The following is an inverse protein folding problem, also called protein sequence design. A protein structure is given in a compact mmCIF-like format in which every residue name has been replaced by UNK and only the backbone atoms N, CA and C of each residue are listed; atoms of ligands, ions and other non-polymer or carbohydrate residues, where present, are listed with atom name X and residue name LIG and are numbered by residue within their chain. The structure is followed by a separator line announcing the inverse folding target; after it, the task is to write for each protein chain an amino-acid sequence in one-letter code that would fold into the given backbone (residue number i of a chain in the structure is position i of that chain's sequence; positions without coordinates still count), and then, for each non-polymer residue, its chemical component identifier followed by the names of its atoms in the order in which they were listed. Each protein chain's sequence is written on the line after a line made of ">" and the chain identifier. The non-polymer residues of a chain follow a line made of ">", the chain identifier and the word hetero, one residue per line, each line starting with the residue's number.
data_IF_922537925599
#
_entry.id   IF_922537925599
#
_cell.length_a   1.000
_cell.length_b   1.000
_cell.length_c   1.000
_cell.angle_alpha   90.00
_cell.angle_beta   90.00
_cell.angle_gamma   90.00
#
_symmetry.space_group_name_H-M   'P 1'
#
loop_
_entity.id
_entity.type
_entity.pdbx_description
1 polymer ?
#
# COMPACT_ATOMS: atom_id res chain seq x y z
N UNK A 1 -13.63 0.48 9.97
CA UNK A 1 -12.59 0.80 9.45
C UNK A 1 -11.13 0.59 10.31
N UNK A 2 -10.25 0.85 9.91
CA UNK A 2 -8.65 0.49 10.52
C UNK A 2 -8.04 1.34 9.68
N UNK A 3 -6.78 2.00 10.36
CA UNK A 3 -5.82 2.92 10.08
C UNK A 3 -4.29 1.66 10.01
N UNK A 4 -3.83 1.67 8.77
CA UNK A 4 -2.92 1.04 8.57
C UNK A 4 -1.85 1.61 7.90
N UNK A 5 -0.38 0.75 8.13
CA UNK A 5 0.49 2.09 7.03
C UNK A 5 1.02 0.92 6.07
N UNK A 6 0.69 1.91 4.82
CA UNK A 6 1.80 1.12 3.97
C UNK A 6 2.86 2.25 3.51
N UNK A 7 4.13 0.95 3.41
CA UNK A 7 5.24 1.40 2.48
C UNK A 7 5.45 1.46 1.05
N UNK A 8 5.55 2.28 0.53
CA UNK A 8 5.41 2.53 -1.13
C UNK A 8 6.49 3.07 -1.72
N UNK A 9 7.45 1.87 -2.62
CA UNK A 9 8.36 2.38 -3.61
C UNK A 9 8.42 3.92 -3.80
N UNK A 10 9.18 5.13 -4.17
CA UNK A 10 8.54 6.31 -4.85
C UNK A 10 8.31 6.32 -6.27
N UNK A 11 9.20 5.31 -7.26
CA UNK A 11 8.88 4.87 -7.90
C UNK A 11 7.53 4.43 -8.78
N UNK A 12 6.65 3.69 -7.77
CA UNK A 12 4.75 3.27 -7.42
C UNK A 12 4.25 4.24 -6.97
N UNK A 13 4.42 5.06 -6.84
CA UNK A 13 3.59 6.28 -5.99
C UNK A 13 2.27 6.42 -7.16
N UNK A 14 2.95 6.72 -8.51
CA UNK A 14 1.90 6.90 -9.69
C UNK A 14 0.83 6.07 -9.70
N UNK A 15 1.09 4.74 -9.32
CA UNK A 15 0.36 3.69 -9.31
C UNK A 15 -0.47 3.21 -8.39
N UNK A 16 -0.23 3.79 -7.04
CA UNK A 16 -1.17 3.95 -5.88
C UNK A 16 -2.20 4.26 -6.15
N UNK A 17 -3.10 4.80 -7.00
CA UNK A 17 -4.56 4.53 -7.39
C UNK A 17 -5.02 3.94 -7.87
N UNK A 18 -4.31 3.09 -8.74
CA UNK A 18 -5.30 1.94 -9.29
C UNK A 18 -5.14 0.81 -7.90
N UNK A 19 -4.17 0.87 -7.21
CA UNK A 19 -4.13 -0.39 -6.18
C UNK A 19 -4.87 0.14 -4.87
N UNK A 20 -5.14 1.26 -4.48
CA UNK A 20 -6.46 1.51 -3.38
C UNK A 20 -8.01 0.85 -3.51
N UNK A 21 -8.58 0.67 -4.75
CA UNK A 21 -9.36 -0.29 -4.79
C UNK A 21 -9.09 -1.70 -4.60
N UNK A 22 -8.05 -2.12 -5.09
CA UNK A 22 -7.89 -4.09 -4.77
C UNK A 22 -7.85 -3.84 -3.37
N UNK A 23 -6.83 -3.25 -3.12
CA UNK A 23 -7.15 -2.98 -1.39
C UNK A 23 -8.04 -2.66 -0.26
N UNK A 24 -9.08 -2.27 -1.22
CA UNK A 24 -10.36 -1.72 -0.52
C UNK A 24 -10.15 -0.44 0.51
N UNK A 25 -9.45 -0.01 -0.21
CA UNK A 25 -8.70 1.15 1.12
C UNK A 25 -8.67 2.27 0.47
N UNK A 26 -8.62 3.72 1.44
CA UNK A 26 -8.67 5.02 0.73
C UNK A 26 -7.54 5.78 0.91
N UNK A 27 -6.65 6.09 0.76
CA UNK A 27 -5.75 7.00 1.33
C UNK A 27 -6.16 8.19 2.15
N UNK A 28 -5.35 8.03 3.72
CA UNK A 28 -5.86 9.30 4.59
C UNK A 28 -4.75 10.47 4.57
N UNK A 29 -3.44 9.69 4.32
CA UNK A 29 -1.95 10.53 4.68
C UNK A 29 -1.27 10.38 4.26
N UNK A 30 -0.36 10.80 3.69
CA UNK A 30 0.96 10.33 2.66
C UNK A 30 2.04 11.18 3.52
N UNK A 31 2.91 10.03 3.86
CA UNK A 31 4.44 11.30 4.43
C UNK A 31 5.71 10.68 3.77
N UNK A 32 6.75 11.82 3.44
CA UNK A 32 7.95 10.73 2.66
C UNK A 32 8.76 10.11 3.79
N UNK A 33 9.61 9.18 3.69
CA UNK A 33 10.49 8.53 4.77
C UNK A 33 11.64 8.91 4.50
N UNK A 34 11.84 9.83 6.04
CA UNK A 34 13.33 10.74 6.68
C UNK A 34 14.54 9.86 5.99
N UNK A 35 14.33 8.01 5.72
CA UNK A 35 15.37 7.29 4.97
C UNK A 35 14.98 6.45 4.33
N UNK A 36 15.69 6.68 2.79
CA UNK A 36 15.28 5.71 1.71
C UNK A 36 14.29 5.95 0.88
N UNK A 37 14.41 6.23 -0.46
CA UNK A 37 12.77 6.36 -1.11
C UNK A 37 12.07 5.42 -1.52
N UNK A 38 11.36 5.91 -0.44
CA UNK A 38 9.35 5.00 -0.09
C UNK A 38 9.34 6.16 0.48
N UNK A 39 7.96 5.94 0.23
CA UNK A 39 7.17 7.07 0.81
C UNK A 39 6.03 5.71 1.86
N UNK A 40 5.56 6.17 3.08
CA UNK A 40 4.65 5.95 4.37
C UNK A 40 3.25 6.89 3.81
N UNK A 41 2.67 5.83 3.43
CA UNK A 41 1.23 6.27 3.29
C UNK A 41 -0.17 5.27 4.35
N UNK A 42 -0.67 6.36 5.02
CA UNK A 42 -1.74 6.09 5.64
C UNK A 42 -3.23 5.45 4.81
N UNK A 43 -3.69 4.45 5.38
CA UNK A 43 -4.58 4.00 4.89
C UNK A 43 -5.65 3.68 5.63
N UNK A 44 -7.03 4.27 5.35
CA UNK A 44 -8.13 3.86 6.06
C UNK A 44 -9.03 2.62 5.10
N UNK A 45 -8.96 1.42 5.36
CA UNK A 45 -9.55 0.15 5.35
C UNK A 45 -10.56 -0.75 5.83
N UNK A 46 -11.63 -1.20 5.18
CA UNK A 46 -13.14 -1.50 5.52
C UNK A 46 -12.48 -2.45 5.97
N UNK A 47 -11.63 -3.38 5.41
CA UNK A 47 -11.92 -5.24 5.77
C UNK A 47 -10.16 -5.91 6.24
N UNK A 48 -9.64 -4.82 6.92
CA UNK A 48 -8.36 -5.27 7.81
C UNK A 48 -8.76 -6.10 8.62
N UNK A 49 -8.02 -7.47 8.78
CA UNK A 49 -7.69 -7.98 9.70
C UNK A 49 -7.45 -7.66 11.24
N UNK A 50 -8.26 -8.06 11.62
CA UNK A 50 -8.00 -7.88 13.52
C UNK A 50 -6.68 -7.26 13.84
N UNK A 51 -6.33 -6.42 14.45
CA UNK A 51 -4.78 -6.29 14.99
C UNK A 51 -4.21 -5.75 14.07
N UNK A 52 -4.63 -5.98 13.12
CA UNK A 52 -3.26 -5.22 11.45
C UNK A 52 -3.02 -3.65 11.51
N UNK A 53 -1.82 -3.59 11.71
CA UNK A 53 -1.00 -2.48 11.49
C UNK A 53 -0.63 -1.59 10.81
N UNK A 54 0.16 -2.73 9.91
CA UNK A 54 0.47 -2.61 8.57
C UNK A 54 0.53 -3.15 7.38
N UNK A 55 0.80 -2.91 5.88
CA UNK A 55 0.14 -3.27 5.21
C UNK A 55 1.37 -3.63 3.93
N UNK A 56 1.66 -4.69 3.29
CA UNK A 56 2.15 -5.10 2.09
C UNK A 56 2.14 -5.56 0.89
N UNK A 57 1.46 -4.57 0.03
CA UNK A 57 1.36 -4.52 -1.18
C UNK A 57 2.71 -5.17 -1.73
N UNK A 58 2.59 -6.68 -2.62
CA UNK A 58 3.46 -7.38 -3.31
C UNK A 58 3.08 -6.92 -4.81
N UNK A 59 4.08 -6.42 -5.79
CA UNK A 59 3.92 -5.97 -7.53
C UNK A 59 3.96 -7.13 -7.90
N UNK A 60 3.64 -6.82 -9.50
CA UNK A 60 4.55 -7.93 -9.97
C UNK A 60 4.49 -6.75 -11.39
N UNK A 61 5.73 -6.35 -12.39
CA UNK A 61 5.93 -6.04 -13.39
C UNK A 61 6.05 -7.28 -14.96
N UNK A 62 4.42 -6.33 -15.46
CA UNK A 62 4.21 -7.80 -16.48
C UNK A 62 5.49 -7.44 -18.04
N UNK A 63 4.97 -8.45 -18.71
CA UNK A 63 5.75 -8.12 -20.21
C UNK A 63 5.62 -7.11 -21.20
N UNK A 64 4.47 -5.96 -20.65
CA UNK A 64 4.00 -4.64 -21.21
C UNK A 64 3.97 -3.78 -20.59
N UNK A 65 5.28 -3.96 -19.31
CA UNK A 65 5.82 -3.05 -18.98
C UNK A 65 5.19 -2.78 -17.61
N UNK A 66 3.54 -2.61 -17.38
CA UNK A 66 2.46 -2.28 -16.52
C UNK A 66 2.34 -3.23 -15.44
N UNK A 67 2.32 -2.25 -14.15
CA UNK A 67 2.73 -2.44 -12.46
C UNK A 67 0.97 -3.71 -12.25
N UNK A 68 1.42 -4.94 -11.32
CA UNK A 68 0.20 -5.35 -11.06
C UNK A 68 0.25 -5.72 -9.47
N UNK A 69 -0.67 -5.21 -8.74
CA UNK A 69 -0.86 -5.89 -7.70
C UNK A 69 -0.98 -7.70 -7.67
N UNK A 70 -0.16 -7.82 -6.92
CA UNK A 70 -0.36 -9.77 -6.94
C UNK A 70 -0.73 -10.35 -5.47
N UNK A 71 -0.17 -9.59 -4.19
CA UNK A 71 -0.87 -10.13 -3.23
C UNK A 71 -0.65 -9.22 -2.23
N UNK A 72 -1.55 -9.36 -1.10
CA UNK A 72 -1.62 -8.34 0.24
C UNK A 72 -0.96 -8.59 1.52
N UNK A 73 -0.33 -8.96 2.18
CA UNK A 73 0.55 -9.22 3.15
C UNK A 73 0.04 -8.28 4.73
N UNK A 74 -0.59 -8.83 5.56
CA UNK A 74 -0.57 -7.97 6.22
C UNK A 74 0.13 -8.36 7.89
N UNK A 75 0.16 -7.07 8.09
CA UNK A 75 0.98 -7.44 9.61
C UNK A 75 -0.02 -6.73 10.76
N UNK A 76 0.21 -7.60 11.87
CA UNK A 76 -0.46 -7.77 13.42
C UNK A 76 0.70 -7.09 14.02
N UNK A 77 1.93 -6.95 14.18
CA UNK A 77 2.73 -6.18 14.65
C UNK A 77 3.18 -4.70 15.20
#
# INVERSE_FOLDING_TARGET
>A
MALVEMTVADELLDRLPDALPLLKARERDRQPATDHGYTIVTLEVDNAPAGARRVKPTFQRTADGDIQLLTVTWYTD
#
